data_IF_562797350797
#
_entry.id   IF_562797350797
#
_cell.length_a   1.000
_cell.length_b   1.000
_cell.length_c   1.000
_cell.angle_alpha   90.00
_cell.angle_beta   90.00
_cell.angle_gamma   90.00
#
_symmetry.space_group_name_H-M   'P 1'
#
loop_
_entity.id
_entity.type
_entity.pdbx_description
1 polymer ?
#
# COMPACT_ATOMS: atom_id res chain seq x y z
N UNK A 1 2.96 -16.89 15.38
CA UNK A 1 2.62 -15.78 14.81
C UNK A 1 3.72 -14.98 15.85
N UNK A 2 4.06 -13.77 14.55
CA UNK A 2 5.27 -12.54 15.33
C UNK A 2 4.75 -11.24 15.35
N UNK A 3 5.10 -11.06 16.79
CA UNK A 3 4.62 -9.83 17.13
C UNK A 3 4.61 -8.65 16.18
N UNK A 4 3.57 -7.94 15.74
CA UNK A 4 3.65 -6.30 14.96
C UNK A 4 4.92 -5.78 15.25
N UNK A 5 5.57 -5.09 16.47
CA UNK A 5 6.90 -4.97 16.38
C UNK A 5 8.16 -5.70 15.48
N UNK A 6 7.65 -7.22 15.81
CA UNK A 6 9.10 -7.49 15.08
C UNK A 6 8.42 -7.36 13.60
N UNK A 7 7.76 -7.47 13.12
CA UNK A 7 7.04 -8.02 11.69
C UNK A 7 7.27 -6.23 10.79
N UNK A 8 7.23 -5.00 12.07
CA UNK A 8 7.82 -4.24 11.11
C UNK A 8 9.02 -3.71 11.22
N UNK A 9 10.17 -4.25 12.41
CA UNK A 9 11.84 -4.35 12.50
C UNK A 9 12.17 -4.73 11.36
N UNK A 10 11.60 -6.36 10.75
CA UNK A 10 11.75 -6.78 9.46
C UNK A 10 11.99 -6.34 8.41
N UNK A 11 10.62 -5.60 7.98
CA UNK A 11 9.97 -4.65 6.85
C UNK A 11 10.92 -3.66 6.94
N UNK A 12 11.44 -2.79 7.79
CA UNK A 12 12.23 -1.74 8.01
C UNK A 12 13.91 -2.33 7.66
N UNK A 13 13.73 -3.32 8.41
CA UNK A 13 15.35 -3.35 7.90
C UNK A 13 15.68 -4.13 6.38
N UNK A 14 14.24 -4.96 5.53
CA UNK A 14 14.32 -5.39 4.44
C UNK A 14 14.21 -4.22 3.18
N UNK A 15 14.05 -2.89 3.97
CA UNK A 15 13.69 -1.93 2.77
C UNK A 15 15.06 -0.90 3.11
N UNK A 16 15.65 -1.16 4.47
CA UNK A 16 17.16 -0.17 4.36
C UNK A 16 18.14 -1.19 3.65
N UNK A 17 18.49 -2.44 3.66
CA UNK A 17 19.59 -3.25 3.30
C UNK A 17 19.54 -3.95 1.98
N UNK A 18 17.98 -4.23 1.77
CA UNK A 18 18.04 -4.40 -0.02
C UNK A 18 17.57 -3.36 -0.84
N UNK A 19 17.31 -2.46 -0.50
CA UNK A 19 16.63 -1.12 -1.40
C UNK A 19 16.25 -1.63 -2.49
N UNK A 20 14.90 -2.70 -2.92
CA UNK A 20 14.61 -2.90 -3.98
C UNK A 20 13.58 -2.55 -3.61
N UNK A 21 13.06 -2.46 -5.18
CA UNK A 21 11.55 -2.68 -5.12
C UNK A 21 10.27 -3.53 -5.32
N UNK A 22 10.52 -4.87 -4.89
CA UNK A 22 9.64 -5.74 -3.96
C UNK A 22 9.81 -4.89 -2.71
N UNK A 23 10.47 -4.83 -1.80
CA UNK A 23 10.48 -4.90 -0.35
C UNK A 23 9.23 -3.61 -0.29
N UNK A 24 10.01 -2.05 -1.12
CA UNK A 24 9.32 -0.83 -1.25
C UNK A 24 8.08 -1.32 -1.75
N UNK A 25 7.37 -2.39 -1.96
CA UNK A 25 5.59 -2.28 -2.40
C UNK A 25 5.35 -3.57 -1.09
N UNK A 26 5.94 -4.43 -0.81
CA UNK A 26 5.81 -4.94 0.05
C UNK A 26 5.12 -4.09 1.62
N UNK A 27 5.97 -3.05 1.88
CA UNK A 27 6.03 -2.06 2.76
C UNK A 27 4.48 -1.32 2.54
N UNK A 28 4.36 -0.93 1.36
CA UNK A 28 3.23 -0.22 1.07
C UNK A 28 1.95 -0.97 0.93
N UNK A 29 1.82 -2.19 0.43
CA UNK A 29 0.86 -2.94 0.23
C UNK A 29 0.24 -3.74 1.76
N UNK A 30 1.38 -3.68 2.96
CA UNK A 30 0.92 -3.92 4.41
C UNK A 30 0.36 -2.64 5.05
N UNK A 31 0.77 -1.35 4.56
CA UNK A 31 0.40 -0.06 5.17
C UNK A 31 -0.67 0.08 4.66
N UNK A 32 -1.32 -0.27 3.41
CA UNK A 32 -3.04 -0.26 3.14
C UNK A 32 -3.68 -0.97 3.77
N UNK A 33 -3.05 -2.53 4.11
CA UNK A 33 -3.49 -2.86 5.04
C UNK A 33 -4.27 -2.99 6.24
N UNK A 34 -2.86 -1.96 6.90
CA UNK A 34 -3.53 -1.96 7.85
C UNK A 34 -3.96 -0.82 8.13
N UNK A 35 -3.96 0.48 6.88
CA UNK A 35 -4.97 1.56 7.24
C UNK A 35 -5.76 2.28 6.13
N UNK A 36 -5.99 0.86 5.07
CA UNK A 36 -7.93 0.73 4.81
C UNK A 36 -8.77 0.48 5.96
N UNK A 37 -8.41 0.41 6.96
CA UNK A 37 -9.33 0.83 8.13
C UNK A 37 -8.64 2.06 8.77
N UNK A 38 -10.03 2.51 8.16
CA UNK A 38 -9.95 4.36 8.06
C UNK A 38 -9.50 5.13 9.69
N UNK A 39 -9.21 4.38 10.57
CA UNK A 39 -8.93 4.32 11.86
C UNK A 39 -7.71 5.47 12.15
N UNK A 40 -6.44 4.77 11.27
CA UNK A 40 -5.19 5.94 11.67
C UNK A 40 -5.19 7.40 11.04
N UNK A 41 -6.43 7.93 10.27
CA UNK A 41 -6.19 9.04 10.19
C UNK A 41 -6.95 10.00 11.18
N UNK A 42 -7.77 9.40 11.86
CA UNK A 42 -8.47 9.77 13.05
C UNK A 42 -7.39 9.61 14.07
N UNK A 43 -6.45 8.14 14.65
CA UNK A 43 -5.62 8.64 15.27
C UNK A 43 -4.57 9.59 15.45
N UNK A 44 -4.24 9.97 14.03
CA UNK A 44 -3.12 10.45 13.85
C UNK A 44 -3.49 11.90 14.09
N UNK A 45 -4.93 12.46 13.99
CA UNK A 45 -5.50 13.70 14.15
C UNK A 45 -5.73 13.88 15.81
N UNK A 46 -5.99 13.13 16.13
CA UNK A 46 -6.51 12.92 17.92
C UNK A 46 -4.85 13.13 18.79
N UNK A 47 -3.75 12.44 17.89
CA UNK A 47 -2.74 12.86 18.74
C UNK A 47 -1.79 13.94 18.23
N UNK A 48 -2.55 14.65 16.99
CA UNK A 48 -1.73 16.02 16.76
C UNK A 48 -2.58 17.10 17.44
N UNK A 49 -4.01 16.80 17.79
CA UNK A 49 -4.83 17.63 19.04
C UNK A 49 -4.15 17.57 20.23
N UNK A 50 -3.35 16.14 20.84
CA UNK A 50 -3.39 16.27 22.52
C UNK A 50 -2.59 16.99 22.10
N UNK A 51 -1.62 16.87 21.36
CA UNK A 51 -0.19 17.63 21.61
C UNK A 51 -0.25 19.49 21.41
N UNK A 52 -1.00 20.20 20.94
CA UNK A 52 -1.65 20.89 20.55
C UNK A 52 -2.36 21.65 21.76
N UNK A 53 -3.55 20.74 22.06
CA UNK A 53 -3.73 21.40 23.05
C UNK A 53 -2.79 21.34 24.68
N UNK A 54 -1.99 20.65 24.98
CA UNK A 54 -1.00 20.50 25.82
C UNK A 54 -0.40 21.40 26.57
N UNK A 55 -1.10 21.98 27.48
CA UNK A 55 -1.30 23.40 27.99
C UNK A 55 0.12 23.48 29.00
N UNK A 56 0.86 22.78 29.16
CA UNK A 56 2.29 23.04 29.94
C UNK A 56 3.40 23.42 29.05
N UNK A 57 2.92 23.55 27.75
CA UNK A 57 4.11 24.46 27.18
C UNK A 57 3.87 25.99 27.12
N UNK A 58 5.32 26.54 27.33
CA UNK A 58 5.51 28.10 26.57
C UNK A 58 4.67 28.65 25.98
N UNK A 59 3.75 29.72 25.79
CA UNK A 59 2.82 30.29 25.00
C UNK A 59 3.65 30.79 24.16
N UNK A 60 4.98 30.93 23.76
CA UNK A 60 5.37 31.52 22.70
C UNK A 60 6.14 30.28 21.73
N UNK A 61 6.43 29.45 22.20
CA UNK A 61 6.93 27.93 21.97
C UNK A 61 5.77 27.28 21.26
N UNK A 62 4.42 27.67 21.81
CA UNK A 62 3.18 26.95 21.12
C UNK A 62 2.74 27.08 19.94
N UNK A 63 3.27 28.60 19.62
CA UNK A 63 2.21 29.02 18.49
C UNK A 63 3.60 28.42 17.12
N UNK A 64 4.60 27.98 16.95
CA UNK A 64 5.32 27.99 15.90
C UNK A 64 5.20 26.22 16.12
N UNK A 65 5.19 25.46 17.46
CA UNK A 65 5.59 24.38 17.21
C UNK A 65 3.84 23.99 16.68
N UNK A 66 2.72 24.76 16.93
CA UNK A 66 1.37 24.37 16.93
C UNK A 66 1.30 24.20 14.97
N UNK A 67 2.04 25.29 14.30
CA UNK A 67 1.76 25.43 12.99
C UNK A 67 3.07 24.20 12.33
N UNK A 68 3.49 23.86 12.62
CA UNK A 68 4.77 22.82 12.27
C UNK A 68 4.40 21.31 12.71
N UNK A 69 3.65 20.78 13.57
CA UNK A 69 2.54 20.21 13.89
C UNK A 69 1.25 19.62 12.82
N UNK A 70 0.80 20.77 12.72
CA UNK A 70 -0.27 20.36 11.80
C UNK A 70 0.43 20.34 10.46
N UNK A 71 1.11 21.23 10.04
CA UNK A 71 1.75 21.50 8.16
C UNK A 71 2.36 19.59 8.57
N UNK A 72 3.12 18.75 9.29
CA UNK A 72 3.62 18.00 9.45
C UNK A 72 2.47 16.76 9.34
N UNK A 73 0.90 16.93 9.77
CA UNK A 73 -0.12 16.10 9.84
C UNK A 73 -0.74 16.21 8.34
N UNK A 74 -0.72 17.52 8.05
CA UNK A 74 -1.44 17.41 6.13
C UNK A 74 -0.34 17.32 5.12
N UNK A 75 0.69 17.00 5.27
CA UNK A 75 1.91 16.82 4.61
C UNK A 75 1.60 15.22 4.81
N UNK A 76 1.91 14.21 6.17
CA UNK A 76 1.86 12.77 6.22
C UNK A 76 0.53 12.79 5.52
N UNK A 77 -0.67 13.45 5.19
CA UNK A 77 -1.84 13.05 4.42
C UNK A 77 -1.95 13.04 2.97
N UNK A 78 -1.02 14.03 2.56
CA UNK A 78 -0.58 13.82 1.57
C UNK A 78 -0.09 13.27 0.68
N UNK A 79 0.93 13.06 1.36
CA UNK A 79 2.09 11.11 1.26
C UNK A 79 1.29 10.39 1.42
N UNK A 80 0.09 9.76 1.74
CA UNK A 80 -0.70 8.68 2.39
C UNK A 80 -1.53 8.66 0.98
N UNK A 81 -2.27 9.87 0.60
CA UNK A 81 -3.04 9.99 -0.83
C UNK A 81 -2.23 9.76 -1.89
N UNK A 82 -1.03 10.30 -2.23
CA UNK A 82 -0.13 10.25 -3.39
C UNK A 82 0.23 8.50 -3.23
N UNK A 83 0.23 8.20 -2.42
CA UNK A 83 1.00 6.66 -2.16
C UNK A 83 -0.11 5.58 -2.95
N UNK A 84 -1.51 6.12 -2.40
CA UNK A 84 -2.68 5.59 -2.57
C UNK A 84 -2.77 5.36 -4.21
N UNK A 85 -2.80 6.94 -4.57
CA UNK A 85 -2.85 6.69 -6.03
C UNK A 85 -1.88 5.68 -6.94
N UNK A 86 -0.73 6.06 -6.52
CA UNK A 86 0.14 4.76 -7.05
C UNK A 86 -0.02 3.67 -6.92
N UNK A 87 -0.71 3.26 -5.81
CA UNK A 87 -0.83 1.42 -5.53
C UNK A 87 -2.26 1.29 -6.55
N UNK A 88 -3.19 1.90 -6.40
CA UNK A 88 -4.42 1.80 -7.42
C UNK A 88 -4.11 1.88 -8.64
N UNK A 89 -3.20 2.77 -9.35
CA UNK A 89 -3.00 2.31 -10.61
C UNK A 89 -1.85 1.72 -10.74
N UNK A 90 -1.04 0.85 -9.99
CA UNK A 90 -0.73 -0.77 -10.27
C UNK A 90 -0.99 -1.74 -10.11
N UNK A 91 -2.34 -1.77 -9.33
CA UNK A 91 -3.33 -2.61 -9.02
C UNK A 91 -3.98 -2.92 -10.22
N UNK A 92 -4.45 -1.75 -11.36
CA UNK A 92 -5.50 -1.58 -12.16
C UNK A 92 -4.67 -2.01 -13.48
N UNK A 93 -3.31 -1.64 -13.46
CA UNK A 93 -2.35 -2.27 -14.58
C UNK A 93 -2.18 -3.97 -14.51
N UNK A 94 -2.45 -4.34 -13.19
CA UNK A 94 -1.79 -5.78 -13.25
C UNK A 94 -3.05 -6.33 -13.32
N UNK A 95 -4.34 -5.84 -13.00
CA UNK A 95 -5.89 -6.67 -13.26
C UNK A 95 -5.72 -6.68 -15.30
N UNK A 96 -5.37 -5.51 -15.28
CA UNK A 96 -5.20 -5.68 -17.25
C UNK A 96 -4.65 -6.70 -17.72
N UNK A 97 -3.49 -6.84 -17.49
CA UNK A 97 -2.67 -7.34 -17.94
C UNK A 97 -2.84 -9.09 -17.65
N UNK A 98 -3.56 -9.04 -16.32
CA UNK A 98 -4.38 -10.79 -15.82
C UNK A 98 -5.34 -10.71 -16.84
N UNK A 99 -6.23 -10.31 -17.50
CA UNK A 99 -7.30 -10.27 -18.48
C UNK A 99 -6.65 -10.28 -19.67
N UNK A 100 -5.91 -9.64 -20.01
CA UNK A 100 -5.56 -9.53 -21.74
C UNK A 100 -4.92 -10.84 -21.66
N UNK A 101 -3.65 -11.73 -20.85
CA UNK A 101 -3.42 -13.18 -20.73
C UNK A 101 -4.40 -13.82 -20.64
N UNK A 102 -5.77 -14.01 -19.85
CA UNK A 102 -6.51 -14.89 -20.02
C UNK A 102 -7.47 -14.71 -21.27
N UNK A 103 -7.62 -13.97 -21.95
CA UNK A 103 -8.16 -13.95 -23.00
C UNK A 103 -7.27 -14.29 -24.43
N UNK A 104 -5.87 -14.13 -24.62
CA UNK A 104 -5.00 -14.51 -25.36
C UNK A 104 -5.08 -15.85 -24.90
N UNK A 105 -4.92 -16.72 -24.10
CA UNK A 105 -5.05 -18.35 -23.43
C UNK A 105 -6.20 -18.57 -24.00
N UNK A 106 -7.16 -17.64 -24.46
CA UNK A 106 -8.78 -18.35 -24.48
C UNK A 106 -9.33 -18.30 -26.46
N UNK A 107 -7.86 -17.77 -27.17
CA UNK A 107 -7.92 -17.11 -28.27
C UNK A 107 -7.16 -18.40 -28.96
N UNK A 108 -5.69 -18.97 -28.10
CA UNK A 108 -5.31 -20.27 -28.72
C UNK A 108 -5.69 -21.56 -28.69
N UNK A 109 -6.59 -21.88 -27.95
CA UNK A 109 -7.32 -22.87 -28.12
C UNK A 109 -8.16 -23.16 -29.67
N UNK A 110 -7.59 -23.57 -30.64
CA UNK A 110 -8.10 -24.20 -31.80
C UNK A 110 -8.93 -25.24 -31.94
N UNK A 111 -9.95 -25.45 -32.11
CA UNK A 111 -10.57 -26.64 -31.99
C UNK A 111 -9.80 -27.73 -32.42
N UNK A 112 -9.68 -28.99 -31.73
CA UNK A 112 -9.10 -30.28 -31.90
C UNK A 112 -9.16 -30.54 -33.80
N UNK A 113 -8.24 -31.32 -34.09
CA UNK A 113 -7.61 -32.32 -35.07
C UNK A 113 -8.73 -33.23 -34.53
N UNK A 114 -9.87 -33.22 -35.55
CA UNK A 114 -10.62 -35.01 -35.66
C UNK A 114 -9.68 -36.20 -35.88
N UNK A 115 -9.34 -36.97 -35.04
CA UNK A 115 -8.62 -38.02 -35.36
C UNK A 115 -9.34 -39.07 -36.15
N UNK A 116 -8.93 -39.19 -37.10
CA UNK A 116 -9.29 -40.54 -38.39
C UNK A 116 -9.29 -41.90 -37.43
N UNK A 117 -10.49 -41.98 -37.38
CA UNK A 117 -10.88 -43.84 -36.69
C UNK A 117 -10.71 -44.52 -38.25
N UNK A 118 -9.43 -44.84 -38.65
CA UNK A 118 -9.10 -45.66 -39.64
C UNK A 118 -9.98 -47.36 -38.59
N UNK A 119 -11.04 -48.00 -39.24
CA UNK A 119 -11.00 -49.36 -38.46
C UNK A 119 -10.74 -50.75 -39.70
N UNK A 120 -9.78 -51.70 -38.99
CA UNK A 120 -9.61 -52.38 -40.09
C UNK A 120 -11.08 -53.84 -40.27
N UNK A 121 -10.72 -54.33 -41.34
CA UNK A 121 -11.96 -55.35 -41.24
C UNK A 121 -12.51 -55.67 -42.79
#
# INVERSE_FOLDING_TARGET
MHSLPEHLQRMKQALLHKKNKKAAWTVINEYFHFIGIESIKEELWILTKGTITNDLMDQSKKGADRHDLIFGYELLLLLFDAVKVLHDKREHKQKERGTNRTLAVAGNEKPGKQQKSASPV
#
